data_IF_344384837449
#
_entry.id   IF_344384837449
#
_cell.length_a   1.000
_cell.length_b   1.000
_cell.length_c   1.000
_cell.angle_alpha   90.00
_cell.angle_beta   90.00
_cell.angle_gamma   90.00
#
_symmetry.space_group_name_H-M   'P 1'
#
loop_
_entity.id
_entity.type
_entity.pdbx_description
1 polymer ?
#
# COMPACT_ATOMS: atom_id res chain seq x y z
N UNK A 1 -24.49 2.63 -21.83
CA UNK A 1 -24.47 2.31 -20.46
C UNK A 1 -23.57 3.62 -20.29
N UNK A 2 -24.02 4.99 -19.54
CA UNK A 2 -23.82 5.88 -18.81
C UNK A 2 -23.22 5.69 -17.46
N UNK A 3 -22.05 4.78 -17.66
CA UNK A 3 -21.75 5.29 -16.41
C UNK A 3 -21.32 5.97 -15.41
N UNK A 4 -22.46 6.57 -14.66
CA UNK A 4 -22.28 8.30 -13.43
C UNK A 4 -21.04 7.94 -12.80
N UNK A 5 -20.49 8.78 -12.56
CA UNK A 5 -18.97 8.77 -12.09
C UNK A 5 -19.19 8.04 -10.31
N UNK A 6 -20.34 8.44 -10.03
CA UNK A 6 -20.92 8.00 -8.49
C UNK A 6 -20.47 6.00 -8.55
N UNK A 7 -21.52 5.92 -9.78
CA UNK A 7 -21.99 4.46 -10.15
C UNK A 7 -20.26 3.30 -10.06
N UNK A 8 -19.32 3.88 -11.20
CA UNK A 8 -17.77 3.89 -11.01
C UNK A 8 -17.47 3.96 -9.94
N UNK A 9 -17.21 4.99 -9.10
CA UNK A 9 -16.46 5.27 -7.62
C UNK A 9 -17.16 4.07 -7.03
N UNK A 10 -18.55 3.49 -6.85
CA UNK A 10 -18.75 2.70 -6.29
C UNK A 10 -19.27 1.18 -6.07
N UNK A 11 -18.45 1.28 -7.65
CA UNK A 11 -17.91 -0.04 -8.00
C UNK A 11 -16.63 -0.19 -7.60
N UNK A 12 -15.78 0.47 -7.70
CA UNK A 12 -14.33 0.70 -7.59
C UNK A 12 -14.10 0.38 -5.72
N UNK A 13 -14.86 1.20 -5.01
CA UNK A 13 -14.85 0.67 -3.71
C UNK A 13 -15.32 -0.45 -2.73
N UNK A 14 -16.35 -1.03 -3.75
CA UNK A 14 -16.96 -1.92 -3.23
C UNK A 14 -15.51 -3.83 -3.85
N UNK A 15 -14.82 -3.38 -5.07
CA UNK A 15 -13.86 -4.18 -5.29
C UNK A 15 -12.49 -4.09 -4.78
N UNK A 16 -12.76 -2.87 -3.74
CA UNK A 16 -11.40 -2.56 -3.14
C UNK A 16 -11.29 -3.40 -1.38
N UNK A 17 -12.80 -3.32 -0.86
CA UNK A 17 -13.09 -3.19 0.51
C UNK A 17 -13.16 -5.44 -0.16
N UNK A 18 -13.60 -5.66 -0.98
CA UNK A 18 -13.53 -7.57 -0.97
C UNK A 18 -11.99 -7.64 -0.85
N UNK A 19 -11.18 -7.00 -1.98
CA UNK A 19 -9.74 -6.91 -1.73
C UNK A 19 -9.22 -7.08 -0.63
N UNK A 20 -9.64 -6.29 0.35
CA UNK A 20 -9.02 -6.30 1.56
C UNK A 20 -9.33 -7.45 2.40
N UNK A 21 -10.67 -7.56 2.45
CA UNK A 21 -10.96 -9.09 3.14
C UNK A 21 -10.68 -9.95 2.49
N UNK A 22 -10.26 -10.60 1.11
CA UNK A 22 -9.57 -11.37 0.96
C UNK A 22 -8.20 -11.49 1.17
N UNK A 23 -7.54 -10.31 1.42
CA UNK A 23 -6.13 -10.37 1.74
C UNK A 23 -5.87 -10.97 3.40
N UNK A 24 -6.97 -10.08 4.11
CA UNK A 24 -7.20 -10.88 5.68
C UNK A 24 -7.21 -12.15 5.57
N UNK A 25 -8.36 -12.87 4.78
CA UNK A 25 -8.59 -14.23 4.70
C UNK A 25 -7.15 -14.78 4.67
N UNK A 26 -6.36 -14.64 3.61
CA UNK A 26 -5.32 -15.27 2.90
C UNK A 26 -4.11 -15.33 4.40
N UNK A 27 -3.87 -14.03 4.66
CA UNK A 27 -2.99 -13.58 5.90
C UNK A 27 -2.99 -14.27 6.83
N UNK A 28 -4.25 -14.96 7.48
CA UNK A 28 -4.89 -15.05 8.48
C UNK A 28 -4.62 -17.40 8.12
N UNK A 29 -5.01 -17.89 6.98
CA UNK A 29 -4.64 -19.14 6.72
C UNK A 29 -2.82 -18.91 6.76
N UNK A 30 -2.19 -18.28 6.04
CA UNK A 30 -0.56 -18.13 5.64
C UNK A 30 -0.23 -17.99 7.12
N UNK A 31 -0.91 -17.55 8.20
CA UNK A 31 -0.23 -17.76 9.22
C UNK A 31 -0.44 -18.96 10.15
N UNK A 32 -1.74 -19.39 10.09
CA UNK A 32 -2.20 -20.98 10.63
C UNK A 32 -1.27 -22.14 9.98
N UNK A 33 -0.51 -22.10 8.29
CA UNK A 33 0.26 -22.79 7.77
C UNK A 33 1.29 -22.38 8.80
N UNK A 34 1.66 -21.44 8.29
CA UNK A 34 3.27 -20.69 8.92
C UNK A 34 3.66 -21.45 10.60
N UNK A 35 2.20 -21.39 11.75
CA UNK A 35 3.03 -22.14 13.25
C UNK A 35 2.39 -23.66 12.92
N UNK A 36 1.52 -24.12 12.12
CA UNK A 36 1.79 -25.88 11.61
C UNK A 36 3.10 -26.32 11.37
N UNK A 37 3.67 -25.71 10.53
CA UNK A 37 5.28 -26.22 9.73
C UNK A 37 6.03 -25.91 10.68
N UNK A 38 6.06 -24.68 11.78
CA UNK A 38 6.94 -24.45 12.89
C UNK A 38 6.50 -25.43 14.16
N UNK A 39 5.73 -26.10 13.99
CA UNK A 39 5.09 -27.27 15.52
C UNK A 39 5.52 -28.55 14.26
N UNK A 40 5.95 -28.64 13.00
CA UNK A 40 6.21 -30.02 12.87
C UNK A 40 7.60 -30.13 12.56
N UNK A 41 8.28 -28.84 12.12
CA UNK A 41 9.61 -28.76 12.19
C UNK A 41 9.97 -27.52 13.32
N UNK A 42 10.49 -28.06 15.03
CA UNK A 42 10.95 -27.12 15.65
C UNK A 42 12.33 -26.17 15.36
N UNK A 43 13.15 -26.76 14.42
CA UNK A 43 14.77 -26.44 14.38
C UNK A 43 14.89 -25.60 13.47
N UNK A 44 13.60 -24.98 12.49
CA UNK A 44 13.26 -24.42 11.21
C UNK A 44 14.30 -23.63 11.83
N UNK A 45 14.99 -22.55 11.21
CA UNK A 45 15.76 -21.36 11.37
C UNK A 45 15.93 -20.31 10.68
N UNK A 46 16.54 -19.31 10.87
CA UNK A 46 16.43 -17.89 9.67
C UNK A 46 16.84 -18.25 8.73
N UNK A 47 17.92 -19.29 9.06
CA UNK A 47 19.19 -19.02 7.79
C UNK A 47 17.82 -20.04 6.39
N UNK A 48 17.33 -20.96 7.41
CA UNK A 48 16.67 -21.90 6.26
C UNK A 48 15.38 -20.99 4.97
N UNK A 49 14.92 -19.95 6.25
CA UNK A 49 13.79 -19.19 5.50
C UNK A 49 14.72 -18.19 4.63
N UNK A 50 16.14 -17.68 4.97
CA UNK A 50 16.31 -16.92 3.81
C UNK A 50 16.72 -17.53 2.77
N UNK A 51 17.29 -19.02 2.49
CA UNK A 51 17.43 -19.70 1.50
C UNK A 51 15.97 -19.92 0.52
N UNK A 52 15.20 -20.33 1.01
CA UNK A 52 13.86 -20.43 0.42
C UNK A 52 13.47 -18.91 -0.17
N UNK A 53 13.32 -17.96 0.29
CA UNK A 53 13.40 -16.78 0.24
C UNK A 53 14.51 -16.45 -1.34
N UNK A 54 15.20 -16.61 -0.78
CA UNK A 54 16.46 -16.32 -1.72
C UNK A 54 16.36 -16.92 -3.20
N UNK A 55 15.98 -18.88 -3.27
CA UNK A 55 15.68 -19.45 -4.51
C UNK A 55 14.25 -18.78 -5.21
N UNK A 56 13.25 -18.50 -3.93
CA UNK A 56 12.41 -18.02 -5.19
C UNK A 56 12.36 -16.55 -5.45
N UNK A 57 12.85 -15.95 -4.83
CA UNK A 57 13.53 -14.85 -6.01
C UNK A 57 14.15 -14.50 -7.17
N UNK A 58 15.39 -15.93 -7.19
CA UNK A 58 15.78 -16.42 -8.16
C UNK A 58 15.14 -16.55 -9.35
N UNK A 59 13.65 -17.78 -8.82
CA UNK A 59 12.85 -18.40 -9.88
C UNK A 59 12.38 -17.44 -10.62
N UNK A 60 11.69 -16.28 -9.82
CA UNK A 60 10.89 -15.00 -10.23
C UNK A 60 11.99 -14.35 -10.97
N UNK A 61 13.05 -14.02 -10.58
CA UNK A 61 13.72 -13.18 -11.54
C UNK A 61 14.14 -14.11 -13.44
N UNK A 62 14.36 -15.62 -13.00
CA UNK A 62 13.88 -16.17 -14.19
C UNK A 62 13.36 -16.39 -15.19
N UNK A 63 11.48 -16.28 -14.31
CA UNK A 63 10.35 -16.17 -15.17
C UNK A 63 10.31 -14.72 -15.73
N UNK A 64 11.55 -13.62 -15.27
CA UNK A 64 11.17 -12.74 -16.12
C UNK A 64 10.07 -11.83 -15.35
N UNK A 65 9.63 -12.00 -14.21
CA UNK A 65 8.90 -11.07 -13.45
C UNK A 65 9.67 -9.91 -12.70
N UNK A 66 10.64 -10.02 -12.48
CA UNK A 66 11.64 -8.85 -12.00
C UNK A 66 12.77 -8.23 -12.78
N UNK A 67 13.20 -6.59 -12.39
CA UNK A 67 13.83 -5.94 -12.69
C UNK A 67 15.27 -6.55 -13.03
N UNK A 68 16.27 -6.01 -13.77
CA UNK A 68 17.37 -6.51 -13.27
C UNK A 68 18.41 -5.95 -12.76
N UNK A 69 17.77 -4.75 -12.25
CA UNK A 69 18.30 -3.91 -11.17
C UNK A 69 17.92 -4.41 -9.37
N UNK A 70 16.77 -4.73 -9.35
CA UNK A 70 16.05 -5.28 -8.19
C UNK A 70 17.54 -6.35 -7.69
N UNK A 71 18.34 -5.40 -6.32
CA UNK A 71 18.58 -5.85 -5.48
C UNK A 71 18.03 -6.73 -4.55
N UNK A 72 18.19 -8.06 -4.60
CA UNK A 72 17.85 -9.19 -4.48
C UNK A 72 18.31 -9.48 -2.95
N UNK A 73 19.51 -9.39 -2.73
CA UNK A 73 20.41 -9.43 -1.45
C UNK A 73 19.15 -8.56 -0.32
N UNK A 74 18.99 -7.38 -0.66
CA UNK A 74 18.26 -6.01 -0.03
C UNK A 74 16.63 -6.76 0.38
N UNK A 75 16.18 -7.02 -0.70
CA UNK A 75 14.70 -7.78 -0.84
C UNK A 75 14.70 -8.96 -0.16
N UNK A 76 15.88 -10.14 -0.25
CA UNK A 76 15.45 -11.32 0.39
C UNK A 76 15.55 -11.16 1.69
N UNK A 77 16.91 -9.81 1.79
CA UNK A 77 16.99 -9.82 3.87
C UNK A 77 15.19 -9.11 4.69
N UNK A 78 15.07 -8.04 3.78
CA UNK A 78 13.81 -7.58 4.22
C UNK A 78 12.45 -8.67 4.15
N UNK A 79 12.40 -9.31 3.01
CA UNK A 79 11.33 -10.65 3.57
C UNK A 79 12.07 -11.65 4.30
N UNK A 80 12.80 -12.00 4.31
CA UNK A 80 13.52 -13.03 5.68
C UNK A 80 12.89 -12.92 7.07
N UNK A 81 13.39 -11.49 6.84
CA UNK A 81 12.75 -10.83 8.57
C UNK A 81 11.62 -10.91 9.27
N UNK A 82 10.91 -10.40 8.15
CA UNK A 82 9.40 -10.18 7.80
C UNK A 82 8.75 -11.90 8.46
N UNK A 83 8.92 -12.62 6.94
CA UNK A 83 8.41 -14.10 7.51
C UNK A 83 8.82 -14.86 8.94
N UNK A 84 10.16 -14.62 9.09
CA UNK A 84 10.95 -15.25 9.90
C UNK A 84 10.23 -14.99 11.63
N UNK A 85 9.89 -13.01 11.90
CA UNK A 85 9.05 -12.58 13.02
C UNK A 85 7.28 -13.22 12.67
N UNK A 86 6.82 -13.52 11.44
CA UNK A 86 5.49 -14.03 11.74
C UNK A 86 5.55 -15.23 12.05
N UNK A 87 6.59 -16.33 11.37
CA UNK A 87 6.39 -17.48 11.92
C UNK A 87 7.11 -18.04 13.44
N UNK A 88 7.66 -17.12 14.43
CA UNK A 88 8.38 -17.06 15.36
C UNK A 88 7.12 -16.21 16.16
N UNK A 89 6.32 -15.50 15.63
CA UNK A 89 4.93 -15.01 15.94
C UNK A 89 4.73 -14.38 17.22
N UNK A 90 5.88 -13.89 17.91
CA UNK A 90 6.22 -13.00 18.76
C UNK A 90 4.52 -11.84 18.99
N UNK A 91 4.32 -11.94 19.89
CA UNK A 91 2.99 -10.89 19.71
C UNK A 91 3.08 -9.96 20.18
N UNK A 92 4.58 -9.68 20.86
CA UNK A 92 4.74 -8.92 21.37
C UNK A 92 5.74 -7.68 20.58
N UNK A 93 6.82 -8.11 19.58
CA UNK A 93 7.39 -7.86 18.15
C UNK A 93 5.87 -7.09 17.21
N UNK A 94 5.28 -7.99 17.07
CA UNK A 94 4.06 -7.57 15.88
C UNK A 94 3.11 -6.84 16.77
N UNK A 95 2.89 -6.26 17.71
CA UNK A 95 2.06 -5.09 18.04
C UNK A 95 3.10 -4.14 18.17
N UNK A 96 4.27 -4.18 18.39
CA UNK A 96 5.16 -2.72 18.72
C UNK A 96 5.59 -2.47 17.29
N UNK A 97 5.45 -3.21 16.10
CA UNK A 97 5.49 -2.83 14.30
C UNK A 97 4.60 -2.44 14.05
N UNK A 98 3.08 -2.89 14.37
CA UNK A 98 1.60 -2.50 14.24
C UNK A 98 1.87 -0.74 14.76
N UNK A 99 2.23 -0.60 15.93
CA UNK A 99 2.06 0.88 17.00
C UNK A 99 2.82 1.67 16.18
N UNK A 100 4.47 1.15 15.42
CA UNK A 100 5.07 1.86 14.79
C UNK A 100 4.62 2.34 13.57
N UNK A 101 4.22 1.49 12.69
CA UNK A 101 2.89 1.44 11.84
C UNK A 101 1.97 2.65 11.71
N UNK A 102 1.33 2.87 12.76
CA UNK A 102 0.03 3.67 12.96
C UNK A 102 0.34 4.57 13.50
N UNK A 103 2.03 4.83 14.09
CA UNK A 103 2.35 6.23 14.69
C UNK A 103 2.70 6.72 13.03
N UNK A 104 3.24 6.09 12.26
CA UNK A 104 3.59 6.78 10.88
C UNK A 104 3.06 7.30 9.64
N UNK A 105 1.68 6.19 10.01
CA UNK A 105 0.48 6.75 9.15
C UNK A 105 -0.11 7.98 9.81
N UNK A 106 -0.16 8.20 10.76
CA UNK A 106 -0.62 9.21 11.86
C UNK A 106 -0.01 10.38 11.25
N UNK A 107 1.00 10.32 11.65
CA UNK A 107 2.16 11.59 11.23
C UNK A 107 2.69 11.99 9.93
N UNK A 108 1.84 10.91 8.94
CA UNK A 108 1.65 11.19 7.62
C UNK A 108 0.49 11.69 6.87
N UNK A 109 -0.75 11.27 7.71
CA UNK A 109 -2.10 11.97 8.10
C UNK A 109 -2.10 13.47 8.54
N UNK A 110 -1.20 13.81 9.49
CA UNK A 110 -0.85 15.47 10.20
C UNK A 110 0.18 16.12 8.91
N UNK A 111 1.30 15.48 8.37
CA UNK A 111 1.68 15.54 7.40
C UNK A 111 1.23 15.99 5.91
N UNK A 112 0.07 15.59 5.59
CA UNK A 112 -0.88 15.95 4.47
C UNK A 112 -1.85 16.94 5.26
N UNK A 113 -2.27 16.82 6.22
CA UNK A 113 -3.15 17.90 6.89
C UNK A 113 -2.55 19.35 7.21
N UNK A 114 -1.38 19.20 6.88
CA UNK A 114 -0.43 20.26 6.82
C UNK A 114 -0.05 20.77 5.40
N UNK A 115 0.17 19.63 4.63
CA UNK A 115 -0.37 20.16 2.90
C UNK A 115 -1.37 20.55 2.58
N UNK A 116 -2.19 20.90 3.15
CA UNK A 116 -4.06 21.46 2.51
C UNK A 116 -3.41 22.52 1.66
N UNK A 117 -3.24 21.75 0.86
CA UNK A 117 -2.88 22.95 -0.54
C UNK A 117 -4.57 23.41 -0.57
N UNK A 118 -4.81 24.82 -0.39
CA UNK A 118 -6.12 25.50 -0.20
C UNK A 118 -6.59 25.83 -2.03
N UNK A 119 -7.38 24.12 -1.85
CA UNK A 119 -8.34 24.61 -3.06
C UNK A 119 -9.68 25.04 -2.64
N UNK A 120 -9.16 26.41 -3.30
CA UNK A 120 -10.27 27.49 -3.47
C UNK A 120 -11.59 26.89 -3.56
N UNK A 121 -12.80 27.10 -3.17
CA UNK A 121 -13.66 26.42 -3.30
C UNK A 121 -14.20 26.64 -4.30
N UNK A 122 -15.15 25.71 -4.93
CA UNK A 122 -15.91 25.35 -6.62
C UNK A 122 -16.17 26.52 -7.35
N UNK A 123 -16.49 27.74 -5.95
CA UNK A 123 -17.40 29.36 -6.56
C UNK A 123 -16.36 30.13 -6.74
N UNK A 124 -15.02 30.07 -6.36
CA UNK A 124 -13.73 30.70 -6.90
C UNK A 124 -13.69 30.90 -8.06
N UNK A 125 -13.53 29.78 -8.99
CA UNK A 125 -13.03 30.11 -10.27
C UNK A 125 -14.62 30.60 -11.44
N UNK A 126 -16.21 30.47 -10.15
CA UNK A 126 -17.11 30.65 -11.17
C UNK A 126 -17.20 32.81 -10.90
N UNK A 127 -16.68 33.22 -10.28
CA UNK A 127 -15.97 34.85 -9.86
C UNK A 127 -15.41 35.27 -10.98
N UNK A 128 -14.02 34.51 -10.98
CA UNK A 128 -13.09 34.89 -11.77
C UNK A 128 -13.65 34.59 -13.63
N UNK A 129 -14.37 33.86 -13.96
CA UNK A 129 -14.73 33.80 -14.78
C UNK A 129 -16.49 34.88 -15.65
N UNK A 130 -16.62 35.67 -14.04
CA UNK A 130 -17.49 36.90 -14.59
C UNK A 130 -16.96 37.71 -14.75
N UNK A 131 -16.00 38.37 -14.33
CA UNK A 131 -14.94 39.45 -14.81
C UNK A 131 -14.41 39.52 -15.74
N UNK A 132 -14.04 38.89 -16.57
CA UNK A 132 -13.52 38.90 -18.45
C UNK A 132 -14.84 38.86 -19.19
N UNK A 133 -15.94 38.61 -18.73
CA UNK A 133 -17.18 39.01 -19.64
C UNK A 133 -17.85 40.12 -20.05
N UNK A 134 -17.43 41.27 -19.28
CA UNK A 134 -17.80 42.61 -19.49
C UNK A 134 -17.00 43.90 -19.98
N UNK A 135 -16.31 44.07 -21.08
CA UNK A 135 -16.00 45.43 -21.41
C UNK A 135 -16.01 45.31 -23.19
N UNK A 136 -17.43 45.18 -23.52
CA UNK A 136 -17.02 45.95 -24.80
C UNK A 136 -16.84 47.49 -25.59
N UNK A 137 -15.43 47.60 -25.61
CA UNK A 137 -15.66 48.53 -27.14
C UNK A 137 -15.40 50.12 -26.58
N UNK A 138 -14.35 50.98 -26.54
CA UNK A 138 -14.37 52.12 -27.09
C UNK A 138 -12.82 52.30 -27.63
N UNK A 139 -12.67 52.38 -28.87
CA UNK A 139 -11.36 52.53 -29.77
C UNK A 139 -11.54 54.55 -29.58
N UNK A 140 -10.38 54.87 -29.34
CA UNK A 140 -10.68 56.24 -29.63
C UNK A 140 -9.27 57.06 -30.31
N UNK A 141 -9.11 57.44 -31.05
CA UNK A 141 -7.74 57.97 -32.17
C UNK A 141 -6.75 59.18 -31.22
#
# INVERSE_FOLDING_TARGET
MQISLDQFLGAIMSRVDNLEATIDDLRLRTNIAMRLVKSAVPQLTKDDVERAVSEELEVTKEAGMMEENDEIEAISEKLTDSIYGWLEGDVSELREKMDAYRKKLQEAMEAEKSKVIDVAPAGFVNQLGQEIGNKKGKIIF
#
